data_IF_409527699428
#
_entry.id   IF_409527699428
#
_cell.length_a   1.000
_cell.length_b   1.000
_cell.length_c   1.000
_cell.angle_alpha   90.00
_cell.angle_beta   90.00
_cell.angle_gamma   90.00
#
_symmetry.space_group_name_H-M   'P 1'
#
loop_
_entity.id
_entity.type
_entity.pdbx_description
1 polymer ?
#
# COMPACT_ATOMS: atom_id res chain seq x y z
N UNK A 1 5.96 16.33 21.72
CA UNK A 1 6.80 14.76 21.75
C UNK A 1 7.88 15.25 21.04
N UNK A 2 8.92 14.32 21.71
CA UNK A 2 10.46 13.49 21.13
C UNK A 2 10.30 13.25 19.52
N UNK A 3 10.87 14.13 18.24
CA UNK A 3 10.81 13.47 17.06
C UNK A 3 11.19 12.15 16.81
N UNK A 4 10.99 11.47 16.19
CA UNK A 4 11.31 9.93 16.15
C UNK A 4 12.29 10.15 15.28
N UNK A 5 13.10 9.08 16.43
CA UNK A 5 14.09 8.47 15.92
C UNK A 5 15.11 7.21 15.89
N UNK A 6 15.56 6.10 14.56
CA UNK A 6 15.98 5.41 14.88
C UNK A 6 17.23 5.30 16.27
N UNK A 7 17.47 3.99 16.07
CA UNK A 7 18.40 3.72 17.42
C UNK A 7 19.91 3.98 17.42
N UNK A 8 20.14 3.65 15.86
CA UNK A 8 21.86 4.02 15.48
C UNK A 8 21.82 5.20 14.51
N UNK A 9 22.88 5.71 14.96
CA UNK A 9 23.84 6.74 14.23
C UNK A 9 24.89 6.27 13.18
N UNK A 10 25.15 7.39 12.09
CA UNK A 10 26.28 6.75 11.54
C UNK A 10 27.50 8.25 12.61
N UNK A 11 29.00 8.85 11.93
CA UNK A 11 29.47 9.55 12.31
C UNK A 11 29.08 10.96 11.99
N UNK A 12 28.06 10.72 10.41
CA UNK A 12 27.49 11.97 10.03
C UNK A 12 26.69 12.45 10.85
N UNK A 13 25.99 11.86 11.81
CA UNK A 13 24.66 11.91 12.45
C UNK A 13 23.68 11.40 11.79
N UNK A 14 23.54 10.71 10.80
CA UNK A 14 22.51 10.21 10.31
C UNK A 14 21.82 8.65 10.76
N UNK A 15 20.82 8.24 10.75
CA UNK A 15 20.57 7.30 11.22
C UNK A 15 20.63 6.26 10.01
N UNK A 16 20.91 5.47 10.48
CA UNK A 16 21.06 3.63 9.88
C UNK A 16 19.41 2.99 9.65
N UNK A 17 19.37 2.13 8.45
CA UNK A 17 18.12 1.80 8.22
C UNK A 17 18.65 0.43 7.74
N UNK A 18 19.16 0.49 7.05
CA UNK A 18 20.30 -1.62 7.07
C UNK A 18 21.36 -1.12 6.66
N UNK A 19 22.26 -1.97 7.21
CA UNK A 19 23.66 -1.98 6.47
C UNK A 19 23.44 -2.50 5.41
N UNK A 20 24.82 -2.27 4.22
CA UNK A 20 24.98 -2.61 3.11
C UNK A 20 24.47 -3.85 2.42
N UNK A 21 24.77 -5.10 3.38
CA UNK A 21 24.87 -6.54 3.18
C UNK A 21 23.22 -6.89 3.30
N UNK A 22 22.65 -6.25 4.63
CA UNK A 22 21.26 -6.31 4.58
C UNK A 22 20.62 -5.64 3.39
N UNK A 23 21.20 -5.08 3.22
CA UNK A 23 20.23 -3.48 1.93
C UNK A 23 20.41 -4.95 0.75
N UNK A 24 21.32 -5.24 0.26
CA UNK A 24 21.62 -5.96 -1.20
C UNK A 24 21.00 -7.28 -0.99
N UNK A 25 20.67 -8.26 0.52
CA UNK A 25 20.21 -9.08 0.43
C UNK A 25 18.64 -9.17 0.38
N UNK A 26 18.12 -8.10 1.14
CA UNK A 26 16.51 -7.70 0.82
C UNK A 26 16.60 -7.13 -0.45
N UNK A 27 17.32 -6.86 -1.24
CA UNK A 27 17.16 -6.57 -2.47
C UNK A 27 16.94 -7.79 -3.61
N UNK A 28 17.57 -8.66 -3.12
CA UNK A 28 17.98 -10.21 -3.61
C UNK A 28 16.88 -10.67 -3.55
N UNK A 29 16.40 -10.87 -2.33
CA UNK A 29 14.84 -11.69 -2.10
C UNK A 29 13.73 -11.22 -2.72
N UNK A 30 13.70 -9.52 -2.28
CA UNK A 30 12.21 -9.14 -3.12
C UNK A 30 12.47 -9.14 -4.43
N UNK A 31 13.68 -8.87 -5.23
CA UNK A 31 13.55 -8.51 -6.50
C UNK A 31 13.21 -10.17 -7.33
N UNK A 32 13.28 -11.20 -7.11
CA UNK A 32 12.69 -12.54 -6.96
C UNK A 32 11.02 -12.01 -7.08
N UNK A 33 10.41 -11.68 -5.88
CA UNK A 33 9.00 -11.31 -5.32
C UNK A 33 8.60 -10.50 -6.46
N UNK A 34 8.96 -9.52 -6.59
CA UNK A 34 8.70 -8.49 -7.79
C UNK A 34 8.49 -9.34 -9.22
N UNK A 35 9.82 -9.42 -9.66
CA UNK A 35 9.48 -10.39 -10.97
C UNK A 35 8.58 -11.29 -11.12
N UNK A 36 8.16 -11.92 -9.67
CA UNK A 36 7.09 -13.05 -9.94
C UNK A 36 5.65 -12.58 -9.92
N UNK A 37 5.55 -11.74 -9.24
CA UNK A 37 4.39 -10.35 -9.42
C UNK A 37 4.09 -9.78 -10.84
N UNK A 38 5.16 -9.38 -11.77
CA UNK A 38 5.33 -8.75 -13.28
C UNK A 38 4.95 -9.94 -14.24
N UNK A 39 5.46 -11.27 -14.01
CA UNK A 39 5.13 -12.43 -14.98
C UNK A 39 3.95 -12.46 -14.80
N UNK A 40 3.17 -12.49 -13.42
CA UNK A 40 1.95 -12.91 -12.99
C UNK A 40 0.99 -11.88 -14.13
N UNK A 41 1.33 -10.80 -14.12
CA UNK A 41 0.81 -9.16 -15.07
C UNK A 41 0.66 -9.48 -16.38
N UNK A 42 2.02 -9.94 -16.64
CA UNK A 42 2.56 -10.25 -18.03
C UNK A 42 1.68 -11.01 -18.75
N UNK A 43 1.93 -12.16 -18.23
CA UNK A 43 1.78 -13.68 -18.78
C UNK A 43 0.50 -14.52 -18.36
N UNK A 44 0.10 -13.98 -17.21
CA UNK A 44 -1.12 -15.18 -16.77
C UNK A 44 -2.35 -14.14 -16.76
N UNK A 45 -2.50 -12.57 -16.13
CA UNK A 45 -3.63 -11.85 -16.20
C UNK A 45 -3.50 -10.42 -16.66
N UNK A 46 -2.67 -9.97 -17.77
CA UNK A 46 -2.73 -8.94 -18.36
C UNK A 46 -3.91 -7.93 -18.89
N UNK A 47 -5.19 -8.62 -18.80
CA UNK A 47 -6.60 -8.01 -18.96
C UNK A 47 -6.34 -7.21 -17.45
N UNK A 48 -6.11 -7.38 -16.31
CA UNK A 48 -6.01 -6.94 -14.92
C UNK A 48 -5.63 -5.48 -15.13
N UNK A 49 -4.81 -4.98 -15.67
CA UNK A 49 -3.84 -3.91 -16.17
C UNK A 49 -3.96 -3.11 -17.11
N UNK A 50 -3.88 -1.63 -17.18
CA UNK A 50 -3.42 -0.79 -18.52
C UNK A 50 -2.35 -0.71 -18.99
N UNK A 51 -2.72 -1.00 -20.59
CA UNK A 51 -1.14 -0.99 -21.31
C UNK A 51 0.20 -0.08 -21.11
N UNK A 52 -0.13 0.71 -20.08
CA UNK A 52 1.20 1.24 -19.67
C UNK A 52 1.48 1.09 -18.48
N UNK A 53 1.13 0.02 -17.32
CA UNK A 53 1.47 -0.80 -16.60
C UNK A 53 2.20 -2.27 -16.73
N UNK A 54 1.98 -2.40 -18.50
CA UNK A 54 2.92 -3.30 -19.11
C UNK A 54 3.78 -2.90 -20.09
N UNK A 55 4.22 -2.02 -19.66
CA UNK A 55 5.13 -0.86 -20.68
C UNK A 55 6.64 -1.50 -19.71
N UNK A 56 7.61 -2.36 -20.43
CA UNK A 56 8.57 -2.63 -19.94
C UNK A 56 9.47 -1.85 -19.37
N UNK A 57 9.01 -0.75 -19.55
CA UNK A 57 9.89 0.77 -19.21
C UNK A 57 9.61 1.29 -17.59
N UNK A 58 8.35 0.89 -17.88
CA UNK A 58 7.63 1.52 -16.26
C UNK A 58 8.43 0.07 -15.66
N UNK A 59 7.96 -1.14 -16.01
CA UNK A 59 7.85 -2.46 -15.40
C UNK A 59 9.54 -2.20 -14.31
N UNK A 60 10.75 -2.07 -15.20
CA UNK A 60 12.23 -1.81 -14.93
C UNK A 60 12.13 -0.56 -14.16
N UNK A 61 11.56 0.16 -14.10
CA UNK A 61 11.41 1.84 -12.92
C UNK A 61 10.70 0.78 -11.69
N UNK A 62 9.39 0.71 -11.90
CA UNK A 62 8.81 0.61 -10.68
C UNK A 62 9.50 -0.98 -9.79
N UNK A 63 10.25 -2.00 -10.61
CA UNK A 63 11.30 -2.66 -9.87
C UNK A 63 12.17 -1.98 -8.85
N UNK A 64 13.35 -1.03 -9.67
CA UNK A 64 14.43 -0.15 -8.97
C UNK A 64 13.73 0.80 -8.00
N UNK A 65 12.53 1.75 -8.52
CA UNK A 65 12.31 1.99 -7.17
C UNK A 65 11.69 1.20 -6.16
N UNK A 66 11.11 0.19 -6.59
CA UNK A 66 10.17 -0.77 -5.28
C UNK A 66 11.60 -1.17 -4.42
N UNK A 67 12.60 -1.48 -5.01
CA UNK A 67 13.95 -1.86 -4.26
C UNK A 67 14.47 -0.89 -3.31
N UNK A 68 14.69 0.17 -3.86
CA UNK A 68 15.42 1.53 -3.00
C UNK A 68 14.50 1.30 -2.17
N UNK A 69 13.23 1.72 -2.03
CA UNK A 69 11.85 1.94 -0.99
C UNK A 69 11.41 1.08 -0.13
N UNK A 70 12.18 -0.07 -0.11
CA UNK A 70 12.15 -1.47 0.54
C UNK A 70 12.94 -1.85 1.54
N UNK A 71 14.09 -0.58 1.51
CA UNK A 71 15.42 -0.79 2.32
C UNK A 71 15.12 -0.02 3.63
N UNK A 72 13.64 0.67 3.75
CA UNK A 72 13.26 1.49 4.53
C UNK A 72 11.93 1.15 5.20
N UNK A 73 11.41 0.29 4.69
CA UNK A 73 10.11 -0.24 5.07
C UNK A 73 10.08 -0.84 6.50
N UNK A 74 11.03 -1.48 6.87
CA UNK A 74 11.00 -2.03 8.52
C UNK A 74 10.82 -1.07 9.29
N UNK A 75 10.82 0.31 9.19
CA UNK A 75 11.09 1.41 9.81
C UNK A 75 9.85 2.05 9.63
N UNK A 76 9.01 2.59 8.75
CA UNK A 76 7.62 2.50 8.38
C UNK A 76 6.76 1.85 9.73
N UNK A 77 6.53 1.18 9.66
CA UNK A 77 5.43 0.73 11.14
C UNK A 77 5.91 1.29 12.15
N UNK A 78 6.88 1.58 12.72
CA UNK A 78 7.72 2.51 13.87
C UNK A 78 7.23 3.98 13.93
N UNK A 79 7.49 4.38 12.68
CA UNK A 79 7.23 5.88 12.49
C UNK A 79 5.46 5.90 11.99
N UNK A 80 4.77 5.72 11.99
CA UNK A 80 3.32 5.41 11.91
C UNK A 80 2.73 5.17 13.22
N UNK A 81 3.21 4.90 14.06
CA UNK A 81 2.70 4.80 15.37
C UNK A 81 3.87 5.78 16.61
N UNK A 82 4.27 6.37 16.10
CA UNK A 82 5.54 7.27 16.61
C UNK A 82 4.76 9.00 17.24
N UNK A 83 3.42 8.90 16.72
CA UNK A 83 2.71 10.15 17.44
C UNK A 83 1.20 9.44 17.31
N UNK A 84 0.45 10.28 18.57
CA UNK A 84 -0.44 9.62 19.26
C UNK A 84 -1.95 9.94 18.36
N UNK A 85 -1.69 11.36 17.55
CA UNK A 85 -3.09 12.02 16.57
C UNK A 85 -2.64 11.21 15.45
N UNK A 86 -2.00 9.92 15.21
CA UNK A 86 -2.14 9.26 14.32
C UNK A 86 -2.64 8.05 14.39
N UNK A 87 -2.83 7.57 16.02
CA UNK A 87 -2.72 6.21 16.54
C UNK A 87 -4.51 6.36 17.10
N UNK A 88 -5.87 5.51 16.02
CA UNK A 88 -7.13 5.76 16.80
C UNK A 88 -7.45 4.43 16.83
N UNK A 89 -8.63 3.86 17.71
CA UNK A 89 -9.26 2.80 17.73
C UNK A 89 -9.60 2.58 15.80
N UNK A 90 -9.25 1.54 15.59
CA UNK A 90 -9.60 1.41 14.20
C UNK A 90 -10.28 -0.06 13.63
N UNK A 91 -10.60 -0.12 12.62
CA UNK A 91 -11.56 -0.98 12.04
C UNK A 91 -10.08 -2.00 11.34
N UNK A 92 -9.67 -3.02 11.81
CA UNK A 92 -8.10 -3.56 11.25
C UNK A 92 -8.69 -4.64 10.18
N UNK A 93 -9.65 -4.14 9.94
CA UNK A 93 -10.19 -5.07 8.55
C UNK A 93 -10.84 -4.60 7.71
N UNK A 94 -10.69 -3.13 7.85
CA UNK A 94 -11.72 -2.46 6.57
C UNK A 94 -11.23 -2.49 5.46
N UNK A 95 -12.56 -3.36 4.85
CA UNK A 95 -12.40 -4.04 3.04
C UNK A 95 -13.90 -3.46 2.97
N UNK A 96 -14.20 -3.56 1.79
CA UNK A 96 -15.35 -3.31 0.93
C UNK A 96 -16.11 -4.15 1.36
N UNK A 97 -15.85 -5.25 1.18
CA UNK A 97 -16.85 -7.03 1.71
C UNK A 97 -17.04 -6.49 3.46
N UNK A 98 -16.81 -5.88 4.21
CA UNK A 98 -17.36 -5.22 5.68
C UNK A 98 -17.76 -4.09 5.61
N UNK A 99 -18.23 -3.77 4.52
CA UNK A 99 -19.29 -2.47 4.56
C UNK A 99 -20.53 -2.70 3.64
N UNK A 100 -21.50 -1.95 4.07
CA UNK A 100 -22.85 -2.13 3.35
C UNK A 100 -23.44 -0.36 3.13
N UNK A 101 -23.56 -0.61 1.78
CA UNK A 101 -24.72 1.04 1.66
C UNK A 101 -25.57 0.97 1.45
N UNK A 102 -26.87 2.26 1.78
CA UNK A 102 -28.19 1.95 1.50
C UNK A 102 -28.26 3.56 1.15
N UNK A 103 -29.66 3.86 0.34
CA UNK A 103 -29.83 5.10 0.46
C UNK A 103 -31.21 5.76 1.80
N UNK A 104 -31.07 6.52 2.00
CA UNK A 104 -31.68 7.07 3.51
C UNK A 104 -33.22 7.72 2.38
N UNK A 105 -33.85 7.69 3.57
CA UNK A 105 -35.49 8.75 2.86
C UNK A 105 -35.12 9.83 2.33
N UNK A 106 -33.98 10.48 2.61
CA UNK A 106 -33.91 11.83 2.30
C UNK A 106 -32.76 11.56 0.98
N UNK A 107 -32.83 10.40 0.13
CA UNK A 107 -31.78 10.37 -0.67
C UNK A 107 -30.54 10.27 -0.69
N UNK A 108 -29.88 10.90 1.02
CA UNK A 108 -28.69 10.82 0.66
C UNK A 108 -27.71 9.19 0.92
N UNK A 109 -26.73 8.73 0.17
CA UNK A 109 -26.12 7.80 0.86
C UNK A 109 -25.49 7.41 2.12
N UNK A 110 -25.66 6.21 2.41
CA UNK A 110 -25.06 5.98 3.81
C UNK A 110 -24.22 5.01 3.87
N UNK A 111 -23.47 4.56 4.67
CA UNK A 111 -23.00 3.51 4.96
C UNK A 111 -22.65 3.15 6.46
N UNK A 112 -22.59 1.81 6.46
CA UNK A 112 -22.63 0.78 7.82
C UNK A 112 -21.63 -0.02 7.75
N UNK A 113 -20.59 -0.40 9.09
CA UNK A 113 -19.34 -1.15 8.67
C UNK A 113 -19.80 -2.85 9.67
N UNK A 114 -19.46 -3.74 9.32
CA UNK A 114 -19.72 -4.93 9.74
C UNK A 114 -17.91 -5.56 10.40
N UNK A 115 -18.27 -6.58 10.84
CA UNK A 115 -17.35 -7.41 11.38
C UNK A 115 -16.22 -6.70 12.06
N UNK A 116 -16.49 -5.87 12.84
CA UNK A 116 -16.00 -5.39 14.02
C UNK A 116 -14.68 -6.42 15.06
N UNK A 117 -14.51 -7.26 15.02
CA UNK A 117 -13.81 -8.29 16.22
C UNK A 117 -12.79 -8.02 15.89
N UNK A 118 -11.97 -7.39 14.98
CA UNK A 118 -10.60 -7.06 14.65
C UNK A 118 -10.22 -5.79 15.11
N UNK A 119 -11.21 -5.22 15.89
CA UNK A 119 -11.03 -3.63 16.12
C UNK A 119 -9.94 -3.50 17.58
N UNK A 120 -8.89 -2.28 17.45
CA UNK A 120 -8.00 -2.33 17.98
C UNK A 120 -7.30 -0.71 17.61
N UNK A 121 -6.64 -0.54 18.79
CA UNK A 121 -5.91 0.37 19.27
C UNK A 121 -4.50 0.39 17.99
N UNK A 122 -4.41 1.22 16.40
CA UNK A 122 -3.41 1.02 15.65
C UNK A 122 -3.13 2.14 14.34
N UNK A 123 -2.13 2.04 14.01
CA UNK A 123 -1.90 3.30 13.44
C UNK A 123 -3.04 3.57 12.09
N UNK A 124 -3.27 4.77 12.14
CA UNK A 124 -4.85 4.59 11.14
C UNK A 124 -4.31 4.53 9.55
N UNK A 125 -3.36 5.36 9.39
CA UNK A 125 -2.64 4.95 7.84
C UNK A 125 -2.67 3.41 7.37
N UNK A 126 -2.56 2.65 8.50
CA UNK A 126 -2.54 1.19 8.26
C UNK A 126 -4.20 0.49 7.46
N UNK A 127 -4.65 1.21 8.33
CA UNK A 127 -6.47 0.84 8.31
C UNK A 127 -6.44 1.41 6.46
N UNK A 128 -6.05 2.37 6.17
CA UNK A 128 -6.60 2.61 4.57
C UNK A 128 -5.89 1.85 3.41
N UNK A 129 -5.01 1.26 3.58
CA UNK A 129 -4.46 0.34 2.76
C UNK A 129 -5.61 -0.28 2.80
N UNK A 130 -5.94 -1.07 3.57
CA UNK A 130 -7.46 -2.03 3.60
C UNK A 130 -8.50 -1.91 2.94
N UNK A 131 -8.59 0.05 3.59
CA UNK A 131 -10.01 0.23 2.85
C UNK A 131 -10.13 0.34 1.28
N UNK A 132 -8.75 1.00 0.62
CA UNK A 132 -8.43 1.53 -0.27
C UNK A 132 -7.91 0.03 -1.43
N UNK A 133 -8.18 -0.53 -1.33
CA UNK A 133 -7.05 -1.57 -1.56
C UNK A 133 -8.08 -2.33 -3.02
N UNK A 134 -9.61 -2.35 -2.80
CA UNK A 134 -10.15 -2.67 -3.98
C UNK A 134 -10.14 -1.61 -5.03
N UNK A 135 -9.99 -0.09 -4.42
CA UNK A 135 -10.21 0.96 -5.34
C UNK A 135 -9.65 0.64 -6.83
N UNK A 136 -9.90 1.23 -8.04
CA UNK A 136 -9.17 1.58 -9.25
C UNK A 136 -7.93 2.23 -9.02
N UNK A 137 -6.99 2.35 -9.62
CA UNK A 137 -5.62 2.79 -9.48
C UNK A 137 -5.26 4.09 -9.64
N UNK A 138 -6.17 4.14 -11.12
CA UNK A 138 -6.00 5.94 -11.61
C UNK A 138 -7.16 6.82 -10.93
N UNK A 139 -7.81 6.01 -10.34
CA UNK A 139 -9.36 6.89 -9.61
C UNK A 139 -8.74 7.24 -8.38
N UNK A 140 -8.15 5.99 -7.46
CA UNK A 140 -7.15 6.58 -6.14
C UNK A 140 -6.18 7.51 -6.04
N UNK A 141 -5.72 7.61 -7.57
CA UNK A 141 -4.49 8.40 -7.40
C UNK A 141 -4.70 9.64 -8.01
N UNK A 142 -5.77 10.29 -8.50
CA UNK A 142 -6.72 11.35 -8.48
C UNK A 142 -7.59 11.90 -7.21
N UNK A 143 -7.56 10.85 -6.51
CA UNK A 143 -8.97 11.54 -5.23
C UNK A 143 -7.58 10.88 -3.95
N UNK A 144 -7.09 10.45 -3.87
CA UNK A 144 -6.43 10.01 -2.53
C UNK A 144 -6.38 11.38 -1.53
N UNK A 145 -5.97 12.41 -1.49
CA UNK A 145 -6.18 13.41 -1.00
C UNK A 145 -7.19 14.14 -0.50
N UNK A 146 -7.99 14.13 -1.29
CA UNK A 146 -9.45 14.38 -0.85
C UNK A 146 -9.83 13.74 -0.21
N UNK A 147 -9.93 12.33 0.13
CA UNK A 147 -10.47 11.14 0.63
C UNK A 147 -9.85 11.53 2.59
N UNK A 148 -8.87 11.67 2.19
CA UNK A 148 -7.72 11.84 3.63
C UNK A 148 -8.09 13.30 4.25
N UNK A 149 -8.56 14.59 3.47
CA UNK A 149 -9.23 15.90 3.72
C UNK A 149 -11.06 15.46 4.44
N UNK A 150 -11.40 14.95 3.63
CA UNK A 150 -12.75 14.24 4.23
C UNK A 150 -12.82 13.24 5.52
N UNK A 151 -12.11 12.68 5.42
CA UNK A 151 -11.49 12.06 6.88
C UNK A 151 -11.20 12.68 8.02
N UNK A 152 -10.32 13.71 7.70
CA UNK A 152 -10.01 14.66 8.83
C UNK A 152 -10.89 15.74 8.99
N UNK A 153 -11.42 16.03 8.45
CA UNK A 153 -12.90 16.95 8.68
C UNK A 153 -13.61 16.52 9.84
N UNK A 154 -14.17 15.22 9.15
CA UNK A 154 -15.03 14.42 9.75
C UNK A 154 -14.66 13.77 11.37
N UNK A 155 -13.38 13.27 11.18
CA UNK A 155 -12.69 12.72 12.59
C UNK A 155 -12.67 14.41 13.85
N UNK A 156 -12.62 15.28 13.05
CA UNK A 156 -12.70 16.55 13.99
C UNK A 156 -13.88 16.96 13.82
N UNK A 157 -14.86 17.00 13.46
CA UNK A 157 -15.88 17.75 13.68
C UNK A 157 -16.74 16.69 14.86
N UNK A 158 -16.38 15.08 14.76
CA UNK A 158 -17.04 14.26 15.69
C UNK A 158 -15.88 14.55 17.24
N UNK A 159 -15.25 14.57 17.20
CA UNK A 159 -14.39 15.44 18.61
C UNK A 159 -12.99 14.45 18.42
N UNK A 160 -12.67 14.30 17.51
CA UNK A 160 -11.63 13.61 17.48
C UNK A 160 -10.31 14.44 17.04
N UNK A 161 -8.57 14.51 17.55
CA UNK A 161 -8.06 15.50 17.18
C UNK A 161 -7.74 15.74 15.69
N UNK A 162 -7.32 17.46 15.21
CA UNK A 162 -7.09 17.71 13.83
C UNK A 162 -6.22 16.42 13.56
N UNK A 163 -6.08 15.78 12.60
CA UNK A 163 -5.08 15.46 11.88
C UNK A 163 -4.94 15.79 10.04
N UNK A 164 -3.40 16.81 10.26
CA UNK A 164 -3.13 16.87 8.78
C UNK A 164 -3.29 15.94 7.34
N UNK A 165 -4.33 16.00 6.48
CA UNK A 165 -4.36 15.19 5.70
C UNK A 165 -3.43 14.86 4.78
N UNK A 166 -2.71 15.49 4.97
CA UNK A 166 -1.18 16.08 3.89
C UNK A 166 -0.25 14.29 4.89
N UNK A 167 -0.38 14.97 6.00
CA UNK A 167 0.20 13.53 6.75
C UNK A 167 0.48 12.58 6.79
N UNK A 168 -1.14 12.63 7.29
CA UNK A 168 -2.02 10.99 7.03
C UNK A 168 -1.83 10.37 5.50
N UNK A 169 -2.43 10.73 4.47
CA UNK A 169 -1.48 10.47 3.08
C UNK A 169 -0.12 10.15 2.94
N UNK A 170 1.52 10.84 3.60
CA UNK A 170 1.93 10.66 3.73
C UNK A 170 2.47 8.97 4.45
N UNK A 171 1.66 8.80 5.45
CA UNK A 171 1.96 7.66 6.27
C UNK A 171 1.37 6.71 5.78
N UNK A 172 0.45 7.16 4.67
CA UNK A 172 -0.63 6.26 3.84
C UNK A 172 0.28 5.60 2.45
N UNK A 173 0.87 6.55 2.33
CA UNK A 173 1.91 6.30 0.84
C UNK A 173 3.07 5.41 1.14
N UNK A 174 4.06 5.52 2.18
CA UNK A 174 4.93 4.61 3.09
C UNK A 174 4.80 3.59 3.39
N UNK A 175 2.89 2.80 3.83
CA UNK A 175 3.06 1.70 4.20
C UNK A 175 3.07 0.75 2.65
N UNK A 176 2.78 1.33 1.28
CA UNK A 176 2.22 1.08 -0.12
C UNK A 176 3.23 0.53 -0.69
N UNK A 177 4.80 0.76 -0.24
CA UNK A 177 5.15 -0.61 -0.82
C UNK A 177 5.47 -2.08 -0.11
N UNK A 178 5.09 -1.62 1.24
CA UNK A 178 5.23 -3.33 2.16
C UNK A 178 3.70 -4.10 1.31
N UNK A 179 2.47 -3.18 1.53
CA UNK A 179 1.76 -3.59 1.05
C UNK A 179 1.34 -4.37 -0.31
N UNK A 180 2.54 -3.54 -1.16
CA UNK A 180 2.48 -4.43 -2.97
C UNK A 180 3.03 -5.67 -2.99
N UNK A 181 4.16 -6.03 -1.95
CA UNK A 181 4.99 -6.69 -1.96
C UNK A 181 4.56 -7.82 -0.95
N UNK A 182 3.39 -7.82 -0.06
CA UNK A 182 3.00 -8.90 0.60
C UNK A 182 1.64 -8.92 -0.21
N UNK A 183 1.29 -8.80 -1.10
CA UNK A 183 0.22 -8.82 -1.66
C UNK A 183 0.82 -10.06 -2.99
N UNK A 184 1.95 -9.60 -3.67
CA UNK A 184 2.41 -10.40 -5.09
C UNK A 184 3.24 -11.50 -4.11
N UNK A 185 3.14 -11.66 -3.07
CA UNK A 185 4.49 -13.02 -2.10
C UNK A 185 2.95 -13.85 -1.74
N UNK A 186 1.60 -13.77 -2.46
CA UNK A 186 0.70 -14.47 -2.54
C UNK A 186 0.49 -15.26 -4.03
N UNK A 187 0.39 -15.34 -4.67
CA UNK A 187 0.55 -15.41 -6.20
C UNK A 187 0.06 -16.42 -5.90
N UNK A 188 1.47 -17.62 -5.57
CA UNK A 188 1.61 -19.05 -5.79
C UNK A 188 0.54 -19.55 -4.43
N UNK A 189 0.40 -19.20 -3.69
CA UNK A 189 -0.31 -19.50 -2.01
C UNK A 189 -1.79 -19.10 -1.96
N UNK A 190 -2.23 -18.07 -2.80
CA UNK A 190 -3.48 -17.95 -2.52
C UNK A 190 -4.37 -17.31 -3.63
N UNK A 191 -3.25 -16.99 -4.74
CA UNK A 191 -4.35 -16.92 -6.24
C UNK A 191 -3.95 -18.29 -7.28
N UNK A 192 -2.96 -18.89 -7.51
CA UNK A 192 -2.61 -19.92 -8.41
C UNK A 192 -3.12 -21.39 -7.71
N UNK A 193 -3.09 -21.14 -6.29
CA UNK A 193 -3.34 -22.50 -6.06
C UNK A 193 -4.79 -22.85 -5.71
N UNK A 194 -5.82 -21.33 -6.13
CA UNK A 194 -7.23 -21.40 -5.74
C UNK A 194 -7.55 -21.40 -7.62
N UNK A 195 -7.40 -20.62 -8.31
CA UNK A 195 -7.35 -20.59 -9.81
C UNK A 195 -5.76 -20.72 -10.58
N UNK A 196 -5.89 -22.24 -10.84
CA UNK A 196 -5.13 -22.58 -12.15
C UNK A 196 -4.60 -21.63 -13.18
N UNK A 197 -3.03 -20.84 -13.37
CA UNK A 197 -2.69 -20.18 -14.28
C UNK A 197 -3.32 -20.76 -15.72
N UNK A 198 -3.90 -21.86 -16.25
CA UNK A 198 -4.75 -22.24 -17.37
C UNK A 198 -5.92 -21.75 -17.47
N UNK A 199 -6.79 -21.41 -16.36
CA UNK A 199 -7.80 -21.01 -16.12
C UNK A 199 -8.31 -19.37 -16.45
N UNK A 200 -6.95 -18.60 -16.31
CA UNK A 200 -6.50 -17.32 -15.91
C UNK A 200 -6.94 -17.12 -17.76
N UNK A 201 -6.56 -17.86 -18.80
CA UNK A 201 -6.60 -17.30 -20.06
C UNK A 201 -7.71 -17.37 -21.20
N UNK A 202 -8.59 -18.07 -20.12
CA UNK A 202 -10.46 -17.73 -20.58
C UNK A 202 -11.21 -16.35 -20.04
N UNK A 203 -10.46 -15.33 -19.26
CA UNK A 203 -10.73 -14.49 -18.98
C UNK A 203 -10.68 -13.17 -19.46
N UNK A 204 -11.44 -12.16 -19.73
CA UNK A 204 -10.80 -10.74 -20.42
C UNK A 204 -11.02 -9.40 -19.96
N UNK A 205 -12.17 -9.64 -18.93
CA UNK A 205 -11.84 -8.27 -18.08
C UNK A 205 -11.52 -8.21 -16.57
N UNK A 206 -11.55 -7.42 -15.83
CA UNK A 206 -11.75 -7.08 -14.12
C UNK A 206 -13.25 -8.23 -13.65
N UNK A 207 -14.02 -7.70 -14.37
CA UNK A 207 -15.51 -8.51 -13.96
C UNK A 207 -15.69 -9.82 -13.93
N UNK A 208 -14.89 -10.23 -14.88
CA UNK A 208 -14.34 -11.87 -15.38
C UNK A 208 -13.97 -12.85 -13.78
N UNK A 209 -13.12 -11.72 -13.12
CA UNK A 209 -12.37 -12.08 -11.80
C UNK A 209 -13.19 -11.78 -10.16
N UNK A 210 -14.31 -10.94 -10.50
CA UNK A 210 -15.08 -10.74 -9.62
C UNK A 210 -15.77 -11.86 -8.81
N UNK A 211 -16.50 -12.51 -9.78
CA UNK A 211 -17.30 -13.84 -9.44
C UNK A 211 -16.36 -15.09 -8.77
N UNK A 212 -14.96 -15.20 -9.16
CA UNK A 212 -13.78 -15.71 -8.90
C UNK A 212 -13.70 -15.97 -7.38
N UNK A 213 -13.26 -16.97 -6.53
CA UNK A 213 -12.42 -17.32 -5.28
C UNK A 213 -12.26 -15.97 -4.31
N UNK A 214 -12.40 -16.03 -3.49
CA UNK A 214 -12.41 -14.19 -2.74
C UNK A 214 -10.89 -14.11 -2.92
N UNK A 215 -9.63 -15.44 -2.71
CA UNK A 215 -8.42 -14.87 -2.29
C UNK A 215 -7.95 -14.36 -4.09
N UNK A 216 -8.27 -15.30 -4.72
CA UNK A 216 -7.51 -15.25 -6.22
C UNK A 216 -8.15 -14.18 -6.55
N UNK A 217 -9.48 -13.25 -6.57
CA UNK A 217 -10.02 -12.40 -6.67
C UNK A 217 -9.59 -10.97 -6.08
N UNK A 218 -9.81 -11.16 -4.56
CA UNK A 218 -8.73 -9.89 -3.81
C UNK A 218 -7.44 -9.62 -4.65
N UNK A 219 -6.52 -10.76 -4.44
CA UNK A 219 -5.03 -10.18 -3.95
C UNK A 219 -4.76 -10.15 -5.49
N UNK A 220 -5.08 -10.43 -6.60
CA UNK A 220 -4.90 -10.19 -8.39
C UNK A 220 -5.41 -8.79 -8.58
N UNK A 221 -6.52 -7.92 -7.97
CA UNK A 221 -6.93 -6.62 -8.41
C UNK A 221 -5.99 -6.22 -7.12
N UNK A 222 -5.98 -6.41 -6.05
CA UNK A 222 -5.27 -5.72 -5.31
C UNK A 222 -3.25 -5.38 -6.06
N UNK A 223 -3.28 -6.59 -6.30
CA UNK A 223 -1.80 -6.52 -7.01
C UNK A 223 -1.83 -5.59 -8.80
N UNK A 224 -2.69 -5.50 -9.57
CA UNK A 224 -3.11 -4.88 -10.36
C UNK A 224 -3.14 -2.94 -10.51
N UNK A 225 -4.25 -3.01 -9.02
CA UNK A 225 -4.27 -1.55 -9.10
C UNK A 225 -3.55 -1.03 -8.26
N UNK A 226 -2.68 -1.86 -7.11
CA UNK A 226 -1.47 -0.96 -7.00
C UNK A 226 -0.64 -0.76 -8.11
N UNK A 227 -0.10 -1.72 -9.05
CA UNK A 227 0.28 -1.28 -9.95
C UNK A 227 0.14 -0.11 -10.57
N UNK A 228 -1.52 0.29 -10.90
CA UNK A 228 -1.90 1.32 -11.51
C UNK A 228 -1.81 2.30 -10.97
N UNK A 229 -2.10 2.31 -9.08
CA UNK A 229 -1.62 3.22 -8.63
C UNK A 229 -0.52 4.16 -8.09
N UNK A 230 0.89 3.62 -8.86
CA UNK A 230 2.21 3.51 -8.42
C UNK A 230 2.62 4.16 -9.42
N UNK A 231 2.15 4.19 -10.96
CA UNK A 231 2.13 4.48 -12.25
C UNK A 231 1.02 5.92 -12.49
N UNK A 232 0.00 6.10 -12.29
CA UNK A 232 -0.81 7.74 -11.67
C UNK A 232 -0.10 8.04 -10.98
N UNK A 233 0.45 8.10 -10.11
CA UNK A 233 1.35 9.03 -9.20
C UNK A 233 2.41 9.98 -9.68
N UNK A 234 2.95 9.14 -10.61
CA UNK A 234 4.26 9.87 -11.54
C UNK A 234 5.87 10.68 -10.57
N UNK A 235 5.66 11.50 -10.43
CA UNK A 235 6.95 11.84 -9.60
C UNK A 235 6.60 11.95 -7.94
N UNK A 236 5.34 11.31 -7.97
CA UNK A 236 4.96 11.37 -6.09
C UNK A 236 4.55 9.41 -5.97
N UNK A 237 5.05 9.00 -6.70
CA UNK A 237 5.03 7.57 -6.31
C UNK A 237 5.24 7.23 -5.68
N UNK A 238 5.12 5.93 -4.55
CA UNK A 238 5.25 5.56 -3.29
C UNK A 238 7.07 5.65 -2.72
N UNK A 239 7.67 4.56 -3.67
CA UNK A 239 8.97 5.08 -3.83
C UNK A 239 9.59 6.14 -3.74
N UNK A 240 9.28 7.01 -4.65
CA UNK A 240 9.83 8.33 -4.64
C UNK A 240 9.32 9.42 -2.56
N UNK A 241 8.28 8.64 -2.44
CA UNK A 241 7.85 9.52 -1.20
C UNK A 241 8.67 9.10 -0.18
N UNK A 242 8.61 7.34 0.21
CA UNK A 242 10.01 6.58 0.76
C UNK A 242 11.30 7.11 0.61
N UNK A 243 11.62 8.07 -0.55
CA UNK A 243 13.13 8.14 -0.55
C UNK A 243 13.22 9.58 0.24
N UNK A 244 12.18 10.52 -0.13
CA UNK A 244 11.97 11.91 0.59
C UNK A 244 11.68 11.82 2.40
N UNK A 245 11.13 10.90 2.44
CA UNK A 245 11.01 10.93 3.70
C UNK A 245 12.04 10.80 4.55
N UNK A 246 12.74 9.40 3.59
CA UNK A 246 14.49 8.71 4.57
C UNK A 246 15.41 9.58 4.74
N UNK A 247 15.43 10.84 3.76
CA UNK A 247 16.18 11.91 3.75
C UNK A 247 16.01 12.63 5.00
N UNK A 248 14.48 13.23 4.42
CA UNK A 248 13.75 14.39 6.13
C UNK A 248 14.08 13.87 7.14
N UNK A 249 14.92 12.59 7.72
CA UNK A 249 14.63 11.73 8.68
C UNK A 249 16.22 11.38 8.85
N UNK A 250 17.08 11.79 7.77
CA UNK A 250 18.40 11.21 7.44
C UNK A 250 18.75 9.76 7.71
N UNK A 251 17.79 9.36 7.36
CA UNK A 251 18.18 8.15 7.09
C UNK A 251 19.25 7.43 6.14
N UNK A 252 20.29 6.54 5.77
CA UNK A 252 20.82 6.04 5.14
C UNK A 252 21.05 3.97 5.04
N UNK A 253 21.26 3.99 3.93
CA UNK A 253 21.65 2.58 4.05
C UNK A 253 23.69 2.98 4.13
N UNK A 254 24.36 2.04 5.48
CA UNK A 254 25.45 2.56 5.89
C UNK A 254 26.16 1.21 6.24
N UNK A 255 27.41 1.50 6.13
CA UNK A 255 27.94 0.57 6.87
C UNK A 255 27.70 0.47 8.38
N UNK A 256 28.09 -0.78 9.00
CA UNK A 256 27.91 -1.16 10.61
C UNK A 256 29.20 -0.81 11.23
N UNK A 257 28.59 0.41 12.43
CA UNK A 257 29.67 0.77 12.94
C UNK A 257 29.86 -0.05 14.10
#
# INVERSE_FOLDING_TARGET
GDAWKPRQRTSEGKYVAATPERAAGTRKALGAIIDAGLAFVNHVAPFLCEPAVLDPAFQARFKAQMLDALVFAGLVGKFGANDSKFVGLTHTNLQLDNAYFWTADDGSLECGLLDWYMCSRTAMAQVWLGCLSGADGECLAGHDLAIFRAFSDEHEAFGGPRVPPEELLERFTLNFPSYIIGNISKIETHILSEVPAEKWKGLASKDDVLDGPWNARCFSLMIANGLSYWYHKGDDHPGAVMLRWAAKHDLVVGDAV
#
